data_IF_373900026817
#
_entry.id   IF_373900026817
#
_cell.length_a   1.000
_cell.length_b   1.000
_cell.length_c   1.000
_cell.angle_alpha   90.00
_cell.angle_beta   90.00
_cell.angle_gamma   90.00
#
_symmetry.space_group_name_H-M   'P 1'
#
loop_
_entity.id
_entity.type
_entity.pdbx_description
1 polymer ?
#
# COMPACT_ATOMS: atom_id res chain seq x y z
N UNK A 1 -12.42 3.74 -11.13
CA UNK A 1 -11.65 3.75 -9.82
C UNK A 1 -11.43 1.99 -9.08
N UNK A 2 -12.46 0.99 -9.65
CA UNK A 2 -11.89 -0.50 -9.30
C UNK A 2 -10.52 -0.67 -9.98
N UNK A 3 -10.33 -0.45 -11.29
CA UNK A 3 -9.11 -1.22 -11.48
C UNK A 3 -7.74 -1.14 -11.00
N UNK A 4 -7.77 0.42 -10.69
CA UNK A 4 -6.78 0.90 -9.55
C UNK A 4 -6.45 0.31 -8.59
N UNK A 5 -7.82 0.40 -7.91
CA UNK A 5 -7.64 -0.66 -6.03
C UNK A 5 -7.44 -2.06 -6.36
N UNK A 6 -7.52 -2.76 -7.43
CA UNK A 6 -6.86 -4.05 -7.60
C UNK A 6 -5.57 -3.88 -7.61
N UNK A 7 -5.36 -3.39 -8.41
CA UNK A 7 -4.05 -2.97 -8.56
C UNK A 7 -2.86 -2.52 -7.66
N UNK A 8 -3.55 -1.66 -6.74
CA UNK A 8 -3.03 -1.60 -5.66
C UNK A 8 -2.58 -2.89 -4.60
N UNK A 9 -3.46 -3.88 -4.32
CA UNK A 9 -2.72 -4.48 -3.49
C UNK A 9 -1.70 -5.49 -3.77
N UNK A 10 -1.40 -5.54 -5.58
CA UNK A 10 -0.04 -5.70 -6.17
C UNK A 10 1.22 -4.76 -5.74
N UNK A 11 0.98 -3.59 -5.27
CA UNK A 11 1.90 -2.74 -4.73
C UNK A 11 1.95 -2.57 -3.45
N UNK A 12 1.49 -3.11 -2.60
CA UNK A 12 1.69 -3.94 -1.01
C UNK A 12 2.18 -4.70 -0.79
N UNK A 13 3.26 -4.55 0.06
CA UNK A 13 4.50 -5.46 0.33
C UNK A 13 3.65 -6.34 1.83
N UNK A 14 3.02 -5.61 2.72
CA UNK A 14 2.49 -5.53 4.00
C UNK A 14 1.74 -4.46 4.79
N UNK A 15 0.50 -5.08 5.04
CA UNK A 15 -0.73 -4.15 5.88
C UNK A 15 -1.32 -4.64 7.21
N UNK A 16 -0.80 -3.71 8.01
CA UNK A 16 -0.97 -3.55 9.62
C UNK A 16 -2.06 -2.62 10.22
N UNK A 17 -3.26 -3.36 10.74
CA UNK A 17 -4.10 -2.57 11.36
C UNK A 17 -3.64 -2.67 12.41
N UNK A 18 -3.74 -1.07 12.82
CA UNK A 18 -2.94 -0.34 14.31
C UNK A 18 -3.91 -0.37 15.12
N UNK A 19 -4.17 0.15 16.32
CA UNK A 19 -5.18 0.07 17.67
C UNK A 19 -5.74 1.32 17.75
N UNK A 20 -4.93 2.37 16.90
CA UNK A 20 -5.35 3.43 17.17
C UNK A 20 -6.26 3.97 16.02
N UNK A 21 -6.76 2.97 15.18
CA UNK A 21 -7.13 3.28 13.54
C UNK A 21 -6.63 3.71 12.45
N UNK A 22 -5.28 3.61 12.62
CA UNK A 22 -4.27 3.88 11.49
C UNK A 22 -4.16 2.55 10.93
N UNK A 23 -3.93 2.62 9.70
CA UNK A 23 -3.20 1.62 8.59
C UNK A 23 -1.62 1.97 8.72
N UNK A 24 -0.96 0.97 8.63
CA UNK A 24 0.38 0.86 7.92
C UNK A 24 0.57 0.41 7.25
N UNK A 25 1.05 0.47 6.43
CA UNK A 25 1.12 0.18 4.52
C UNK A 25 2.70 -0.03 4.24
N UNK A 26 3.14 -1.04 3.88
CA UNK A 26 4.17 -0.71 3.62
C UNK A 26 4.17 -1.23 1.72
N UNK A 27 4.68 -0.20 0.95
CA UNK A 27 4.43 -0.19 -0.89
C UNK A 27 6.12 -1.04 -1.19
N UNK A 28 6.40 -1.57 -2.08
CA UNK A 28 7.20 -2.02 -2.62
C UNK A 28 8.61 -0.40 -3.15
N UNK A 29 8.89 -0.52 -3.28
CA UNK A 29 10.23 0.04 -3.85
C UNK A 29 10.10 0.77 -4.89
N UNK A 30 9.26 0.37 -6.27
CA UNK A 30 9.39 0.60 -7.39
C UNK A 30 7.46 0.76 -7.32
N UNK A 31 6.70 1.06 -6.68
CA UNK A 31 5.50 1.70 -6.41
C UNK A 31 5.58 2.89 -6.96
N UNK A 32 4.79 3.05 -8.37
CA UNK A 32 4.60 4.61 -8.86
C UNK A 32 3.46 5.15 -7.82
N UNK A 33 3.56 6.60 -8.20
CA UNK A 33 3.41 7.44 -6.81
C UNK A 33 1.77 7.63 -6.71
N UNK A 34 0.61 7.38 -7.68
CA UNK A 34 -0.45 7.01 -7.66
C UNK A 34 -0.80 6.03 -6.99
N UNK A 35 -0.04 5.06 -6.31
CA UNK A 35 -0.61 3.91 -5.38
C UNK A 35 -0.61 4.65 -4.35
N UNK A 36 0.08 5.80 -3.60
CA UNK A 36 0.04 6.39 -2.27
C UNK A 36 -1.42 6.79 -2.35
N UNK A 37 -1.64 7.70 -3.52
CA UNK A 37 -3.04 8.12 -3.14
C UNK A 37 -4.12 7.34 -3.82
N UNK A 38 -4.14 6.09 -4.28
CA UNK A 38 -4.93 5.41 -4.18
C UNK A 38 -5.30 4.32 -2.83
N UNK A 39 -3.83 4.24 -2.26
CA UNK A 39 -3.85 3.55 -0.88
C UNK A 39 -4.75 4.99 0.09
N UNK A 40 -4.43 6.15 0.08
CA UNK A 40 -4.75 6.71 0.96
C UNK A 40 -6.97 6.83 0.76
N UNK A 41 -7.07 7.02 -0.60
CA UNK A 41 -8.43 6.70 -0.92
C UNK A 41 -8.87 5.23 -0.15
N UNK A 42 -7.99 3.98 -0.34
CA UNK A 42 -8.54 3.18 -0.08
C UNK A 42 -8.69 3.16 1.68
N UNK A 43 -8.02 3.37 2.40
CA UNK A 43 -7.72 3.23 4.04
C UNK A 43 -7.74 4.36 4.44
N UNK A 44 -8.03 5.55 3.65
CA UNK A 44 -8.35 7.08 4.55
C UNK A 44 -7.35 7.48 5.11
N UNK A 45 -7.63 8.75 5.81
CA UNK A 45 -6.41 9.92 6.01
C UNK A 45 -5.53 9.13 7.31
N UNK A 46 -5.76 8.36 8.12
CA UNK A 46 -4.93 7.46 9.09
C UNK A 46 -4.38 6.60 8.37
N UNK A 47 -3.80 7.01 7.30
CA UNK A 47 -2.55 5.77 6.64
C UNK A 47 -1.16 6.19 6.69
N UNK A 48 -0.49 4.52 7.15
CA UNK A 48 1.07 5.68 7.70
C UNK A 48 1.76 4.85 6.87
N UNK A 49 2.59 5.46 5.89
CA UNK A 49 3.79 4.38 4.93
C UNK A 49 5.00 3.88 5.25
N UNK A 50 5.17 2.84 5.57
CA UNK A 50 6.47 2.52 6.09
C UNK A 50 7.41 2.59 5.10
N UNK A 51 9.04 2.40 5.78
CA UNK A 51 9.66 2.36 4.57
C UNK A 51 9.46 1.28 3.31
N UNK A 52 10.06 1.51 2.10
CA UNK A 52 9.16 0.99 1.49
C UNK A 52 10.33 -0.97 1.34
N UNK A 53 9.39 -1.90 0.74
CA UNK A 53 9.95 -3.02 1.00
C UNK A 53 11.04 -3.20 -0.59
N UNK A 54 12.11 -3.99 -0.68
CA UNK A 54 13.28 -3.25 -1.52
C UNK A 54 12.74 -4.37 -2.46
N UNK A 55 12.35 -5.48 -2.44
CA UNK A 55 11.98 -6.74 -3.24
C UNK A 55 10.57 -6.61 -3.06
N UNK A 56 10.32 -6.93 -4.64
CA UNK A 56 8.81 -7.59 -4.98
C UNK A 56 9.19 -9.06 -4.80
N UNK A 57 8.44 -10.22 -3.89
CA UNK A 57 8.83 -11.46 -4.83
C UNK A 57 8.17 -11.69 -5.80
N UNK A 58 8.88 -11.64 -7.15
CA UNK A 58 8.62 -12.53 -8.15
C UNK A 58 7.70 -13.42 -8.02
N UNK A 59 6.68 -13.07 -8.52
CA UNK A 59 5.29 -14.97 -9.06
C UNK A 59 6.56 -15.88 -9.61
N UNK A 60 6.57 -16.74 -8.67
CA UNK A 60 7.04 -18.04 -9.12
C UNK A 60 6.07 -19.14 -9.94
#
# INVERSE_FOLDING_TARGET
MEKRQRELDTWVASKVQGNLGCTYIRLYADAPGWVRDVAVNRFGKGTVFLPPEQSRPRAA
#
